data_IF_317132080417
#
_entry.id   IF_317132080417
#
_cell.length_a   1.000
_cell.length_b   1.000
_cell.length_c   1.000
_cell.angle_alpha   90.00
_cell.angle_beta   90.00
_cell.angle_gamma   90.00
#
_symmetry.space_group_name_H-M   'P 1'
#
loop_
_entity.id
_entity.type
_entity.pdbx_description
1 polymer ?
#
# COMPACT_ATOMS: atom_id res chain seq x y z
N UNK A 1 16.31 11.03 6.00
CA UNK A 1 16.94 10.54 6.95
C UNK A 1 17.77 11.56 7.10
N UNK A 2 19.13 11.61 6.16
CA UNK A 2 19.97 12.36 6.64
C UNK A 2 19.86 14.11 6.40
N UNK A 3 19.03 14.82 5.83
CA UNK A 3 18.90 16.21 6.05
C UNK A 3 18.22 16.44 7.23
N UNK A 4 17.08 15.88 7.95
CA UNK A 4 16.36 16.38 8.58
C UNK A 4 16.50 15.41 10.37
N UNK A 5 17.89 14.67 10.06
CA UNK A 5 18.51 13.90 11.08
C UNK A 5 17.72 12.74 11.84
N UNK A 6 16.37 12.42 11.03
CA UNK A 6 15.50 11.69 11.46
C UNK A 6 15.93 9.88 11.12
N UNK A 7 15.52 9.36 12.54
CA UNK A 7 15.80 7.98 12.46
C UNK A 7 14.86 6.92 11.99
N UNK A 8 13.59 7.40 12.32
CA UNK A 8 12.39 6.87 11.72
C UNK A 8 11.43 7.43 11.02
N UNK A 9 10.26 6.71 10.28
CA UNK A 9 9.45 7.19 9.20
C UNK A 9 8.41 6.27 9.36
N UNK A 10 7.25 6.41 9.77
CA UNK A 10 6.10 5.58 9.51
C UNK A 10 4.88 5.84 8.70
N UNK A 11 4.57 5.10 8.58
CA UNK A 11 3.56 5.33 6.74
C UNK A 11 2.50 4.30 7.51
N UNK A 12 1.17 4.66 7.34
CA UNK A 12 -0.18 3.47 8.17
C UNK A 12 -1.41 3.79 6.62
N UNK A 13 -1.81 2.41 6.12
CA UNK A 13 -2.86 2.51 5.00
C UNK A 13 -4.16 2.46 6.08
N UNK A 14 -5.07 2.08 5.50
CA UNK A 14 -6.45 1.16 5.67
C UNK A 14 -5.99 -0.08 5.12
N UNK A 15 -6.21 -1.43 5.88
CA UNK A 15 -6.05 -2.57 4.96
C UNK A 15 -6.74 -3.05 3.84
N UNK A 16 -8.06 -2.32 3.40
CA UNK A 16 -8.72 -2.44 2.22
C UNK A 16 -8.41 -1.85 0.94
N UNK A 17 -7.15 -1.27 1.08
CA UNK A 17 -6.51 -0.39 0.33
C UNK A 17 -5.23 -0.85 -0.16
N UNK A 18 -5.01 -1.93 -1.05
CA UNK A 18 -3.77 -2.64 -1.44
C UNK A 18 -3.17 -1.74 -2.45
N UNK A 19 -3.46 -0.99 -2.83
CA UNK A 19 -2.68 -0.40 -3.47
C UNK A 19 -1.52 0.92 -2.67
N UNK A 20 -1.57 1.35 -1.98
CA UNK A 20 -0.78 2.01 -0.70
C UNK A 20 -0.08 1.05 -0.24
N UNK A 21 -0.50 -0.74 0.35
CA UNK A 21 0.47 -1.44 0.46
C UNK A 21 1.82 -1.52 -0.39
N UNK A 22 1.14 -1.94 -2.02
CA UNK A 22 2.16 -1.81 -2.88
C UNK A 22 3.12 -0.59 -2.97
N UNK A 23 2.83 0.84 -2.75
CA UNK A 23 3.49 1.88 -2.61
C UNK A 23 4.85 1.64 -1.16
N UNK A 24 4.43 1.30 -0.18
CA UNK A 24 5.06 1.23 1.31
C UNK A 24 5.53 0.58 0.86
N UNK A 25 5.43 -0.63 0.83
CA UNK A 25 6.61 -1.70 0.29
C UNK A 25 7.69 -1.66 -0.85
N UNK A 26 7.44 -0.88 -1.67
CA UNK A 26 8.13 -0.12 -2.68
C UNK A 26 9.14 0.63 -2.40
N UNK A 27 8.74 1.76 -1.19
CA UNK A 27 9.74 2.55 -0.67
C UNK A 27 10.22 1.84 0.74
N UNK A 28 10.27 1.04 0.42
CA UNK A 28 10.95 0.35 1.69
C UNK A 28 10.37 0.20 2.83
N UNK A 29 9.37 0.47 3.36
CA UNK A 29 8.77 0.34 4.71
C UNK A 29 8.30 -1.11 4.89
N UNK A 30 8.71 -1.62 5.65
CA UNK A 30 8.36 -3.20 6.76
C UNK A 30 7.16 -2.84 6.90
N UNK A 31 6.31 -3.99 6.84
CA UNK A 31 5.21 -3.88 7.88
C UNK A 31 5.37 -4.78 9.20
N UNK A 32 4.30 -3.55 10.06
CA UNK A 32 4.82 -3.75 11.24
C UNK A 32 3.92 -4.35 12.46
N UNK A 33 2.68 -4.36 12.03
CA UNK A 33 1.50 -4.71 12.45
C UNK A 33 0.27 -3.79 11.79
N UNK A 34 -1.44 -4.22 12.34
CA UNK A 34 -2.52 -3.58 12.13
C UNK A 34 -3.46 -3.44 13.92
N UNK A 35 -3.78 -2.11 13.37
CA UNK A 35 -4.26 -1.07 14.65
C UNK A 35 -5.97 -1.51 14.54
N UNK A 36 -6.50 -2.48 14.85
CA UNK A 36 -7.68 -2.77 14.52
C UNK A 36 -8.74 -1.37 14.89
N UNK A 37 -9.75 -1.57 14.37
CA UNK A 37 -10.61 -0.03 13.89
C UNK A 37 -10.49 1.28 14.18
N UNK A 38 -8.94 1.72 13.73
CA UNK A 38 -8.16 2.86 14.19
C UNK A 38 -9.01 4.05 13.70
N UNK A 39 -9.93 3.73 12.15
CA UNK A 39 -10.13 4.52 11.91
C UNK A 39 -11.15 5.03 11.65
N UNK A 40 -12.28 6.07 11.51
CA UNK A 40 -13.92 5.82 11.53
C UNK A 40 -13.87 6.93 10.22
N UNK A 41 -14.86 6.92 9.25
CA UNK A 41 -15.73 7.59 8.36
C UNK A 41 -16.55 6.73 7.46
N UNK A 42 -17.28 7.59 7.68
CA UNK A 42 -18.96 7.83 7.21
C UNK A 42 -19.55 6.31 7.92
N UNK A 43 -19.06 6.39 9.66
CA UNK A 43 -19.50 5.79 10.39
C UNK A 43 -19.35 4.38 10.55
N UNK A 44 -18.57 4.26 9.40
CA UNK A 44 -17.57 2.57 9.31
C UNK A 44 -16.06 2.75 10.03
N UNK A 45 -15.75 1.81 10.24
CA UNK A 45 -14.14 2.02 11.42
C UNK A 45 -13.64 0.64 10.83
N UNK A 46 -12.83 1.19 10.27
CA UNK A 46 -11.26 0.41 9.43
C UNK A 46 -9.77 0.23 9.97
N UNK A 47 -9.63 -1.03 9.80
CA UNK A 47 -8.35 -1.27 10.55
C UNK A 47 -7.25 -0.29 9.60
N UNK A 48 -6.20 -0.21 10.40
CA UNK A 48 -4.91 0.06 9.64
C UNK A 48 -3.48 -0.55 9.54
N UNK A 49 -2.72 -0.85 8.46
CA UNK A 49 -1.61 -1.15 8.54
C UNK A 49 -0.52 -0.64 8.85
N UNK A 50 0.26 -0.67 9.84
CA UNK A 50 1.05 0.14 10.05
C UNK A 50 2.70 -0.47 9.38
N UNK A 51 3.32 0.77 8.48
CA UNK A 51 4.72 0.28 8.28
C UNK A 51 5.70 1.37 8.73
N UNK A 52 6.66 0.90 8.77
CA UNK A 52 8.18 1.67 9.18
C UNK A 52 9.40 1.62 8.36
N UNK A 53 9.94 2.27 8.38
CA UNK A 53 11.25 2.42 7.66
C UNK A 53 12.15 3.16 8.81
N UNK A 54 12.96 2.89 8.90
CA UNK A 54 14.36 2.96 9.04
C UNK A 54 15.47 3.83 8.95
N UNK A 55 16.40 4.26 9.47
CA UNK A 55 17.45 5.18 8.47
C UNK A 55 18.46 4.24 8.65
N UNK A 56 18.43 2.93 8.70
CA UNK A 56 19.49 1.54 8.75
C UNK A 56 18.77 0.82 7.58
N UNK A 57 17.86 0.81 7.21
CA UNK A 57 17.29 0.12 6.23
C UNK A 57 17.27 0.07 4.87
N UNK A 58 18.13 -0.39 4.22
CA UNK A 58 18.72 -0.75 2.74
C UNK A 58 18.02 0.47 1.83
N UNK A 59 18.17 1.08 1.17
CA UNK A 59 17.92 2.16 0.14
C UNK A 59 17.39 1.13 -0.77
N UNK A 60 15.89 1.37 -0.89
CA UNK A 60 14.58 0.12 -2.47
C UNK A 60 15.61 1.11 -3.74
N UNK A 61 16.32 2.05 -3.62
CA UNK A 61 16.55 2.02 -5.20
C UNK A 61 17.91 2.28 -5.22
N UNK A 62 18.74 1.39 -4.37
CA UNK A 62 20.23 1.03 -4.66
C UNK A 62 20.08 -0.29 -5.69
N UNK A 63 21.24 -0.07 -6.57
CA UNK A 63 21.19 -1.29 -7.44
C UNK A 63 21.36 -2.72 -7.13
N UNK A 64 20.69 -3.44 -6.97
CA UNK A 64 21.13 -4.62 -6.23
C UNK A 64 22.37 -5.04 -7.35
N UNK A 65 23.09 -5.85 -6.47
CA UNK A 65 24.27 -5.87 -7.45
C UNK A 65 23.84 -6.60 -8.48
N UNK A 66 24.39 -6.73 -9.94
CA UNK A 66 23.85 -6.36 -11.21
C UNK A 66 23.74 -7.74 -11.15
N UNK A 67 23.93 -9.19 -11.05
CA UNK A 67 24.09 -10.56 -11.72
C UNK A 67 22.83 -10.59 -11.60
N UNK A 68 21.77 -10.65 -11.29
CA UNK A 68 20.21 -10.87 -11.39
C UNK A 68 19.03 -9.99 -11.98
N UNK A 69 19.56 -9.17 -13.16
CA UNK A 69 18.61 -8.60 -13.59
C UNK A 69 18.04 -9.13 -15.23
N UNK A 70 18.52 -9.87 -15.06
CA UNK A 70 18.11 -10.38 -16.76
C UNK A 70 17.03 -11.07 -17.24
N UNK A 71 16.35 -11.65 -15.93
CA UNK A 71 15.39 -12.44 -16.74
C UNK A 71 13.65 -12.68 -15.83
N UNK A 72 13.42 -10.83 -15.20
CA UNK A 72 12.17 -10.50 -15.48
C UNK A 72 11.20 -10.45 -16.26
N UNK A 73 10.19 -10.76 -16.65
CA UNK A 73 9.37 -10.30 -17.78
C UNK A 73 7.99 -9.71 -17.05
N UNK A 74 8.10 -9.08 -18.17
CA UNK A 74 7.12 -7.40 -18.06
C UNK A 74 5.82 -8.03 -17.37
N UNK A 75 5.72 -7.65 -16.72
CA UNK A 75 4.49 -7.64 -15.35
C UNK A 75 3.04 -7.18 -16.20
N UNK A 76 2.52 -8.33 -17.17
CA UNK A 76 1.03 -8.41 -17.44
C UNK A 76 0.36 -7.54 -16.78
N UNK A 77 -0.43 -6.49 -16.80
CA UNK A 77 -1.29 -5.67 -16.40
C UNK A 77 -2.52 -6.69 -15.79
N UNK A 78 -2.45 -6.40 -14.80
CA UNK A 78 -3.83 -7.06 -14.13
C UNK A 78 -5.12 -6.21 -14.65
N UNK A 79 -5.93 -7.08 -14.89
CA UNK A 79 -7.32 -6.25 -15.33
C UNK A 79 -8.25 -5.27 -14.36
N UNK A 80 -8.42 -3.75 -14.84
CA UNK A 80 -9.73 -3.21 -13.97
C UNK A 80 -10.85 -3.99 -13.59
N UNK A 81 -11.97 -3.87 -12.35
CA UNK A 81 -12.91 -4.55 -12.15
C UNK A 81 -13.84 -4.42 -13.39
N UNK A 82 -14.89 -5.48 -12.99
CA UNK A 82 -16.60 -5.48 -13.44
C UNK A 82 -17.46 -4.58 -13.04
N UNK A 83 -17.94 -4.17 -13.91
CA UNK A 83 -18.96 -2.70 -13.48
C UNK A 83 -20.01 -3.58 -12.73
N UNK A 84 -20.52 -3.15 -11.54
CA UNK A 84 -21.96 -2.80 -10.66
C UNK A 84 -22.99 -2.28 -11.82
N UNK A 85 -24.14 -3.55 -12.25
CA UNK A 85 -25.27 -3.50 -12.78
C UNK A 85 -26.00 -2.63 -11.90
N UNK A 86 -26.25 -1.39 -12.36
CA UNK A 86 -27.12 -0.95 -11.20
C UNK A 86 -29.03 -1.35 -12.21
N UNK A 87 -29.71 -2.00 -11.35
CA UNK A 87 -30.95 -1.90 -11.65
C UNK A 87 -31.64 -0.79 -11.48
N UNK A 88 -32.95 -0.26 -12.66
CA UNK A 88 -33.66 0.40 -12.36
C UNK A 88 -34.92 -0.04 -11.15
N UNK A 89 -34.96 0.91 -10.38
CA UNK A 89 -36.22 0.72 -9.46
C UNK A 89 -37.66 1.09 -10.14
N UNK A 90 -38.41 0.43 -10.76
CA UNK A 90 -40.21 0.80 -11.50
C UNK A 90 -40.44 1.02 -10.39
N UNK A 91 -41.39 2.44 -10.52
CA UNK A 91 -41.83 3.21 -9.44
C UNK A 91 -43.66 2.94 -10.04
N UNK A 92 -44.33 2.32 -9.44
CA UNK A 92 -45.58 2.10 -9.34
C UNK A 92 -46.52 3.39 -9.79
N UNK A 93 -47.57 3.11 -10.45
CA UNK A 93 -48.49 4.04 -11.10
C UNK A 93 -49.40 5.36 -10.20
#
# INVERSE_FOLDING_TARGET
>A
FGELGLFRLESGHRVDNPASCRVARAAGFAAEGVQRQKLAWDGVRHDVETHARLATDPDPAAPEDETVRTERPARAALSAPTAQVTRPVRRPV
#
